data_IF_079724097784
#
_entry.id   IF_079724097784
#
_cell.length_a   1.000
_cell.length_b   1.000
_cell.length_c   1.000
_cell.angle_alpha   90.00
_cell.angle_beta   90.00
_cell.angle_gamma   90.00
#
_symmetry.space_group_name_H-M   'P 1'
#
loop_
_entity.id
_entity.type
_entity.pdbx_description
1 polymer ?
#
# COMPACT_ATOMS: atom_id res chain seq x y z
N UNK A 1 -14.14 19.35 -1.44
CA UNK A 1 -12.72 19.41 -0.54
C UNK A 1 -13.30 18.05 0.40
N UNK A 2 -12.38 16.95 -0.11
CA UNK A 2 -12.89 15.38 0.45
C UNK A 2 -11.80 16.25 1.83
N UNK A 3 -12.76 15.34 3.40
CA UNK A 3 -11.97 15.99 4.30
C UNK A 3 -10.95 14.88 4.56
N UNK A 4 -9.51 15.73 5.40
CA UNK A 4 -8.63 14.58 5.38
C UNK A 4 -9.24 12.98 5.97
N UNK A 5 -8.97 11.86 5.89
CA UNK A 5 -9.21 10.32 6.22
C UNK A 5 -8.72 10.28 7.47
N UNK A 6 -9.00 10.75 8.05
CA UNK A 6 -8.19 10.31 9.89
C UNK A 6 -8.06 8.72 10.03
N UNK A 7 -6.74 8.74 9.96
CA UNK A 7 -5.97 7.43 9.94
C UNK A 7 -5.83 7.10 11.68
N UNK A 8 -6.79 5.98 12.11
CA UNK A 8 -6.88 5.47 13.73
C UNK A 8 -5.49 4.65 13.99
N UNK A 9 -4.46 4.83 13.20
CA UNK A 9 -3.12 3.81 13.46
C UNK A 9 -1.89 5.05 14.06
N UNK A 10 -1.13 4.62 14.57
CA UNK A 10 -0.10 5.57 15.19
C UNK A 10 1.04 5.33 14.00
N UNK A 11 1.54 6.40 13.80
CA UNK A 11 2.53 7.27 12.79
C UNK A 11 4.20 5.97 13.26
N UNK A 12 4.38 5.63 12.59
CA UNK A 12 6.02 4.73 12.68
C UNK A 12 7.24 5.71 13.13
N UNK A 13 7.62 5.55 13.63
CA UNK A 13 8.86 6.24 14.35
C UNK A 13 10.15 5.34 14.00
N UNK A 14 10.01 4.70 13.71
CA UNK A 14 11.22 4.05 13.47
C UNK A 14 11.50 2.39 14.01
N UNK A 15 10.65 1.81 15.18
CA UNK A 15 10.29 0.94 15.88
C UNK A 15 10.19 -0.40 14.81
N UNK A 16 10.82 -1.43 15.24
CA UNK A 16 10.35 -2.70 14.43
C UNK A 16 9.21 -3.49 15.19
N UNK A 17 8.62 -3.35 13.33
CA UNK A 17 7.15 -3.59 13.18
C UNK A 17 6.88 -4.86 12.28
N UNK A 18 5.50 -5.67 12.12
CA UNK A 18 5.86 -6.36 11.15
C UNK A 18 4.67 -5.92 9.72
N UNK A 19 4.12 -4.49 9.90
CA UNK A 19 3.48 -4.28 8.99
C UNK A 19 3.49 -2.55 9.06
N UNK A 20 3.72 -2.37 8.37
CA UNK A 20 3.28 -0.27 7.59
C UNK A 20 2.98 0.00 6.87
N UNK A 21 1.75 0.67 6.51
CA UNK A 21 1.42 1.23 5.96
C UNK A 21 1.62 2.73 5.36
N UNK A 22 1.63 3.17 4.08
CA UNK A 22 1.91 4.27 3.61
C UNK A 22 0.70 5.04 3.23
N UNK A 23 0.31 6.24 3.64
CA UNK A 23 -0.47 7.27 2.98
C UNK A 23 -0.06 7.91 1.92
N UNK A 24 -1.10 7.92 0.94
CA UNK A 24 -0.75 8.91 -0.65
C UNK A 24 0.14 10.05 -0.20
N UNK A 25 0.00 10.47 0.59
CA UNK A 25 0.93 12.36 1.18
C UNK A 25 1.99 11.90 1.73
N UNK A 26 2.53 10.34 1.78
CA UNK A 26 3.65 9.87 2.03
C UNK A 26 3.67 9.57 3.66
N UNK A 27 2.42 9.79 4.60
CA UNK A 27 2.74 9.63 6.10
C UNK A 27 2.35 8.27 6.50
N UNK A 28 3.59 7.44 7.29
CA UNK A 28 3.68 5.87 7.47
C UNK A 28 3.34 5.42 8.89
N UNK A 29 1.98 4.68 8.74
CA UNK A 29 1.83 4.09 9.86
C UNK A 29 1.60 3.04 10.19
N UNK A 30 1.95 2.37 11.42
CA UNK A 30 1.74 0.37 12.19
C UNK A 30 0.52 -0.01 11.56
N UNK A 31 0.46 -0.85 11.32
CA UNK A 31 -0.98 -1.68 11.33
C UNK A 31 -0.75 -3.01 11.69
N UNK A 32 -1.54 -3.03 13.07
CA UNK A 32 -1.88 -4.61 13.41
C UNK A 32 -2.18 -5.27 12.37
N UNK A 33 -1.59 -6.79 12.97
CA UNK A 33 -2.59 -7.71 12.24
C UNK A 33 -3.97 -8.20 12.53
N UNK A 34 -4.20 -7.78 10.96
CA UNK A 34 -5.90 -7.76 10.79
C UNK A 34 -6.51 -6.44 11.10
N UNK A 35 -5.42 -5.38 11.25
CA UNK A 35 -6.22 -4.21 10.57
C UNK A 35 -6.11 -3.35 9.14
N UNK A 36 -5.39 -4.52 8.65
CA UNK A 36 -5.52 -3.71 6.91
C UNK A 36 -7.00 -4.28 6.28
N UNK A 37 -8.13 -4.41 6.80
CA UNK A 37 -9.58 -4.78 6.67
C UNK A 37 -10.24 -3.44 6.70
N UNK A 38 -9.26 -2.74 8.37
CA UNK A 38 -9.97 -1.74 8.86
C UNK A 38 -9.97 -0.72 7.99
N UNK A 39 -8.44 -0.39 7.45
CA UNK A 39 -7.90 0.37 6.84
C UNK A 39 -8.62 0.27 4.98
N UNK A 40 -8.52 -0.90 4.90
CA UNK A 40 -9.41 -0.38 3.78
C UNK A 40 -10.50 -0.13 3.58
N UNK A 41 -11.64 -0.77 5.08
CA UNK A 41 -12.98 0.17 4.90
C UNK A 41 -13.04 1.32 5.42
N UNK A 42 -12.40 1.91 5.76
CA UNK A 42 -11.88 3.45 5.74
C UNK A 42 -11.47 4.18 4.47
N UNK A 43 -11.01 3.47 3.66
CA UNK A 43 -10.37 4.23 2.75
C UNK A 43 -11.25 3.80 1.33
N UNK A 44 -11.11 2.35 0.97
CA UNK A 44 -12.32 1.78 -0.07
C UNK A 44 -13.59 1.72 0.11
N UNK A 45 -13.61 1.52 1.37
CA UNK A 45 -15.73 1.45 1.62
C UNK A 45 -15.85 0.38 1.55
N UNK A 46 -16.98 1.04 0.49
CA UNK A 46 -18.07 -0.24 -0.30
C UNK A 46 -17.86 -0.30 -1.72
N UNK A 47 -16.92 1.10 -2.28
CA UNK A 47 -16.13 1.42 -3.43
C UNK A 47 -15.95 -0.13 -4.44
N UNK A 48 -16.21 -0.11 -5.76
CA UNK A 48 -15.62 -1.08 -6.30
C UNK A 48 -14.50 -1.06 -7.14
N UNK A 49 -13.72 -0.29 -6.56
CA UNK A 49 -11.98 -0.20 -6.87
C UNK A 49 -11.23 -1.43 -7.90
N UNK A 50 -11.32 -2.44 -7.34
CA UNK A 50 -10.91 -3.78 -7.80
C UNK A 50 -12.02 -3.77 -8.83
N UNK A 51 -12.62 -4.08 -9.18
CA UNK A 51 -13.66 -3.86 -10.50
C UNK A 51 -13.73 -3.19 -11.84
N UNK A 52 -12.95 -2.05 -11.45
CA UNK A 52 -12.64 -0.90 -12.21
C UNK A 52 -11.41 -1.56 -13.60
N UNK A 53 -10.42 -2.69 -12.83
CA UNK A 53 -8.95 -3.46 -13.71
C UNK A 53 -9.46 -4.85 -13.58
N UNK A 54 -8.82 -5.21 -14.92
CA UNK A 54 -8.66 -6.56 -14.88
C UNK A 54 -7.44 -7.36 -14.44
N UNK A 55 -7.35 -7.57 -13.00
CA UNK A 55 -6.69 -8.24 -12.16
C UNK A 55 -7.09 -8.90 -11.31
N UNK A 56 -6.29 -9.29 -10.27
CA UNK A 56 -6.00 -9.56 -8.91
C UNK A 56 -7.01 -8.41 -7.98
N UNK A 57 -8.07 -9.72 -6.89
CA UNK A 57 -8.62 -8.34 -6.44
C UNK A 57 -8.44 -8.76 -4.97
N UNK A 58 -8.22 -8.08 -4.07
CA UNK A 58 -8.23 -8.05 -2.74
C UNK A 58 -7.79 -6.81 -1.66
N UNK A 59 -7.85 -6.77 -0.54
CA UNK A 59 -8.02 -5.40 0.39
C UNK A 59 -6.81 -4.77 -0.17
N UNK A 60 -5.12 -5.14 -0.09
CA UNK A 60 -3.80 -4.94 -0.28
C UNK A 60 -3.72 -3.93 -1.82
N UNK A 61 -4.25 -5.14 -2.34
CA UNK A 61 -4.32 -4.88 -4.25
C UNK A 61 -5.02 -3.57 -4.17
N UNK A 62 -6.57 -3.65 -3.85
CA UNK A 62 -7.33 -2.09 -3.60
C UNK A 62 -6.86 -1.21 -2.64
N UNK A 63 -6.23 -1.33 -1.81
CA UNK A 63 -5.46 -0.38 -1.28
C UNK A 63 -4.06 0.31 -1.88
N UNK A 64 -3.42 -0.59 -2.46
CA UNK A 64 -2.85 -0.23 -4.07
C UNK A 64 -3.14 0.96 -4.54
N UNK A 65 -4.31 0.42 -5.25
CA UNK A 65 -5.03 1.26 -6.08
C UNK A 65 -5.32 2.52 -5.62
N UNK A 66 -6.12 2.16 -4.10
CA UNK A 66 -6.22 3.71 -3.89
C UNK A 66 -4.99 4.78 -3.43
N UNK A 67 -3.91 4.01 -3.57
CA UNK A 67 -2.44 5.05 -3.42
C UNK A 67 -1.89 4.92 -2.25
N UNK A 68 -2.62 3.95 -1.50
CA UNK A 68 -1.69 3.14 -0.46
C UNK A 68 -0.70 1.94 -0.18
N UNK A 69 -0.01 2.12 0.28
CA UNK A 69 1.38 1.19 0.49
C UNK A 69 1.48 0.07 1.36
N UNK A 70 1.58 -0.74 1.59
CA UNK A 70 1.53 -1.94 2.22
C UNK A 70 2.99 -2.77 2.44
N UNK A 71 3.61 -2.65 3.36
CA UNK A 71 5.00 -3.29 3.85
C UNK A 71 4.33 -4.64 4.81
N UNK A 72 4.85 -5.90 4.51
CA UNK A 72 4.61 -6.43 5.34
C UNK A 72 6.17 -6.96 5.55
N UNK A 73 6.92 -7.53 6.63
CA UNK A 73 7.17 -8.77 7.19
C UNK A 73 6.81 -9.65 7.94
N UNK A 74 6.87 -11.57 7.70
CA UNK A 74 5.93 -12.28 8.01
C UNK A 74 6.87 -13.07 9.16
N UNK A 75 8.37 -13.13 9.57
CA UNK A 75 9.60 -13.65 9.93
C UNK A 75 9.08 -14.98 9.57
N UNK A 76 8.38 -15.37 8.57
CA UNK A 76 7.99 -17.18 8.26
C UNK A 76 8.84 -17.00 6.70
N UNK A 77 8.77 -16.24 6.16
CA UNK A 77 9.99 -15.97 5.18
C UNK A 77 10.75 -15.36 5.23
N UNK A 78 12.05 -15.33 4.54
CA UNK A 78 13.22 -14.25 4.47
C UNK A 78 13.08 -13.38 3.78
N UNK A 79 11.50 -12.79 3.72
CA UNK A 79 11.39 -11.72 2.73
C UNK A 79 10.46 -10.54 3.32
N UNK A 80 10.88 -9.66 2.61
CA UNK A 80 9.50 -8.14 3.01
C UNK A 80 8.66 -8.78 1.31
N UNK A 81 7.44 -8.37 1.49
CA UNK A 81 6.17 -8.08 0.77
C UNK A 81 5.79 -6.65 0.64
N UNK A 82 5.82 -6.12 -0.32
CA UNK A 82 5.02 -5.18 -0.36
C UNK A 82 4.11 -4.57 -1.78
N UNK A 83 2.89 -4.48 -1.24
CA UNK A 83 2.39 -4.14 -2.30
C UNK A 83 1.91 -2.48 -2.54
N UNK A 84 1.99 -1.84 -3.92
CA UNK A 84 2.11 -0.83 -3.96
C UNK A 84 1.25 -0.47 -5.28
N UNK A 85 1.22 1.21 -5.76
CA UNK A 85 0.69 1.28 -6.81
C UNK A 85 1.97 1.68 -7.71
N UNK A 86 1.29 1.36 -9.01
CA UNK A 86 2.62 2.29 -9.79
C UNK A 86 3.00 3.55 -9.81
N UNK A 87 4.35 3.65 -10.03
CA UNK A 87 5.02 5.04 -9.47
C UNK A 87 5.68 5.11 -8.40
N UNK A 88 5.40 3.99 -7.55
CA UNK A 88 5.86 4.27 -5.98
C UNK A 88 7.58 4.37 -6.11
N UNK A 89 7.83 5.19 -5.31
CA UNK A 89 9.15 6.03 -4.96
C UNK A 89 10.00 5.35 -3.83
N UNK A 90 9.51 4.65 -2.79
CA UNK A 90 9.85 4.75 -1.43
C UNK A 90 11.21 3.41 -1.36
N UNK A 91 11.76 3.90 -2.26
CA UNK A 91 12.63 2.81 -2.10
C UNK A 91 13.73 2.46 -0.52
N UNK A 92 13.96 4.22 -0.02
CA UNK A 92 14.86 3.63 1.11
C UNK A 92 14.07 3.48 2.09
N UNK A 93 12.95 3.62 2.18
CA UNK A 93 11.45 2.95 2.95
C UNK A 93 11.75 1.28 2.96
N UNK A 94 11.67 1.06 2.41
CA UNK A 94 11.63 -0.34 1.88
C UNK A 94 12.98 -1.30 2.78
N UNK A 95 14.33 -0.03 1.86
CA UNK A 95 15.13 -0.50 2.43
C UNK A 95 15.45 -0.78 3.89
N UNK A 96 15.14 0.42 4.52
CA UNK A 96 15.16 0.74 5.87
C UNK A 96 13.95 -0.58 6.82
N UNK A 97 13.04 -0.55 6.24
CA UNK A 97 12.21 -1.85 6.39
C UNK A 97 13.11 -3.50 6.36
N UNK A 98 13.25 -3.30 5.09
CA UNK A 98 14.06 -5.13 4.99
C UNK A 98 15.23 -5.20 5.82
N UNK A 99 16.20 -3.80 6.12
CA UNK A 99 17.04 -3.95 6.86
C UNK A 99 16.64 -4.57 8.11
N UNK A 100 15.71 -3.29 9.09
CA UNK A 100 15.31 -3.96 10.34
C UNK A 100 14.71 -5.36 10.63
N UNK A 101 14.15 -6.12 9.27
CA UNK A 101 13.93 -6.92 9.24
C UNK A 101 15.05 -8.67 9.38
N UNK A 102 16.49 -7.61 8.87
CA UNK A 102 17.05 -8.91 8.06
C UNK A 102 16.53 -10.27 7.16
N UNK A 103 15.85 -9.38 6.12
CA UNK A 103 15.32 -10.01 4.75
C UNK A 103 16.06 -10.01 4.23
N UNK A 104 16.61 -11.57 3.77
CA UNK A 104 16.93 -11.93 2.61
C UNK A 104 16.92 -11.49 0.87
N UNK A 105 15.21 -10.95 0.98
CA UNK A 105 14.80 -10.46 -0.32
C UNK A 105 13.45 -9.81 -0.33
N UNK A 106 13.39 -9.42 -1.22
CA UNK A 106 12.31 -7.76 -1.36
C UNK A 106 11.54 -8.62 -2.67
N UNK A 107 9.75 -8.24 -1.93
CA UNK A 107 9.00 -8.54 -3.49
C UNK A 107 8.51 -7.03 -3.24
N UNK A 108 8.32 -6.69 -4.73
CA UNK A 108 7.07 -5.51 -4.59
C UNK A 108 6.17 -5.69 -5.41
N UNK A 109 4.88 -5.53 -5.49
CA UNK A 109 3.99 -5.63 -6.79
C UNK A 109 3.51 -4.72 -6.58
N UNK A 110 3.45 -4.09 -7.98
CA UNK A 110 2.96 -2.91 -8.23
C UNK A 110 1.14 -2.93 -9.05
N UNK A 111 0.72 -2.19 -8.59
CA UNK A 111 -0.89 -2.17 -9.64
C UNK A 111 -1.63 -0.70 -10.01
N UNK A 112 -1.97 -0.92 -10.73
CA UNK A 112 -2.84 -2.04 -12.12
C UNK A 112 -2.04 -2.84 -12.54
N UNK A 113 -0.63 -2.24 -12.76
CA UNK A 113 0.36 -2.76 -14.06
C UNK A 113 0.56 -4.38 -13.92
N UNK A 114 0.37 -4.59 -12.15
CA UNK A 114 0.47 -6.18 -12.07
C UNK A 114 2.02 -6.74 -12.21
N UNK A 115 3.03 -6.10 -12.21
CA UNK A 115 4.32 -6.04 -12.03
C UNK A 115 4.91 -6.55 -10.67
N UNK A 116 5.89 -7.45 -11.14
CA UNK A 116 6.38 -7.82 -9.60
C UNK A 116 7.82 -8.07 -9.88
N UNK A 117 8.58 -6.99 -9.21
CA UNK A 117 9.96 -7.22 -8.04
C UNK A 117 10.41 -7.77 -7.81
N UNK A 118 11.66 -8.82 -7.44
CA UNK A 118 12.07 -9.58 -6.54
C UNK A 118 13.28 -9.34 -6.65
N UNK A 119 14.10 -8.87 -5.40
CA UNK A 119 15.63 -8.40 -5.57
C UNK A 119 16.19 -8.41 -4.16
N UNK A 120 17.19 -8.53 -4.27
CA UNK A 120 17.79 -8.33 -2.85
C UNK A 120 18.01 -6.77 -2.09
N UNK A 121 18.46 -6.40 -0.65
CA UNK A 121 18.13 -4.93 -0.54
C UNK A 121 19.02 -4.25 -1.37
N UNK A 122 20.60 -4.51 -1.33
CA UNK A 122 21.49 -2.86 -2.18
C UNK A 122 20.78 -3.35 -3.17
N UNK A 123 20.36 -4.22 -4.24
CA UNK A 123 19.44 -4.34 -5.66
C UNK A 123 18.55 -3.18 -5.39
N UNK A 124 17.55 -3.45 -4.84
CA UNK A 124 16.01 -2.51 -4.84
C UNK A 124 16.67 -1.31 -5.31
N UNK A 125 15.42 -1.50 -6.69
CA UNK A 125 15.38 0.06 -7.40
C UNK A 125 14.30 0.26 -7.71
N UNK A 126 13.12 1.17 -7.15
CA UNK A 126 11.54 1.58 -7.76
C UNK A 126 11.64 2.75 -8.42
N UNK A 127 10.83 2.24 -9.59
CA UNK A 127 10.39 3.37 -10.28
C UNK A 127 10.30 4.98 -10.53
N UNK A 128 9.98 5.66 -9.34
CA UNK A 128 10.46 6.81 -9.18
C UNK A 128 9.73 7.64 -9.81
N UNK A 129 8.87 7.47 -10.31
CA UNK A 129 8.66 9.04 -11.49
C UNK A 129 6.95 8.10 -11.94
N UNK A 130 6.23 7.79 -11.20
CA UNK A 130 4.80 7.97 -11.85
C UNK A 130 3.57 8.72 -11.09
N UNK A 131 2.97 8.95 -11.94
CA UNK A 131 1.35 9.58 -11.19
C UNK A 131 1.11 7.93 -10.39
N UNK A 132 0.80 7.89 -8.83
CA UNK A 132 -0.52 7.08 -8.22
C UNK A 132 -1.76 7.01 -8.66
N UNK A 133 -1.85 5.97 -9.59
CA UNK A 133 -2.83 5.72 -10.28
C UNK A 133 -3.79 4.63 -9.12
N UNK A 134 -5.22 5.22 -9.04
CA UNK A 134 -5.83 5.84 -9.74
C UNK A 134 -6.68 7.04 -8.11
N UNK A 135 -6.19 8.84 -8.54
CA UNK A 135 -6.78 9.35 -7.53
C UNK A 135 -7.99 10.11 -7.58
N UNK A 136 -8.90 9.23 -7.76
CA UNK A 136 -10.37 9.26 -8.16
C UNK A 136 -11.14 8.21 -7.52
N UNK A 137 -11.51 8.22 -6.07
CA UNK A 137 -12.96 7.51 -5.21
C UNK A 137 -13.40 8.63 -5.37
N UNK A 138 -14.12 8.81 -6.77
CA UNK A 138 -15.06 10.01 -6.52
C UNK A 138 -16.27 9.42 -5.99
N UNK A 139 -16.87 10.29 -5.15
CA UNK A 139 -18.13 10.52 -4.48
C UNK A 139 -19.32 10.68 -5.54
N UNK A 140 -20.22 9.65 -6.05
CA UNK A 140 -20.98 9.96 -6.73
C UNK A 140 -22.19 9.10 -6.06
N UNK A 141 -22.98 9.77 -4.95
CA UNK A 141 -24.01 9.58 -4.57
C UNK A 141 -25.08 10.57 -5.17
N UNK A 142 -25.18 10.36 -6.46
CA UNK A 142 -26.17 10.83 -7.51
C UNK A 142 -27.34 10.21 -7.49
N UNK A 143 -28.34 10.49 -6.25
CA UNK A 143 -29.73 10.12 -6.23
C UNK A 143 -30.64 10.79 -7.18
N UNK A 144 -30.88 9.96 -8.25
CA UNK A 144 -31.91 10.42 -9.16
C UNK A 144 -33.14 9.24 -9.16
N UNK A 145 -33.59 10.38 -8.11
CA UNK A 145 -35.54 10.18 -7.81
C UNK A 145 -35.79 11.43 -8.01
N UNK A 146 -36.92 11.07 -9.89
CA UNK A 146 -38.09 12.11 -10.16
C UNK A 146 -39.32 11.22 -9.97
#
# INVERSE_FOLDING_TARGET
MSEPVSIPFPEWDGERVRHLTVAPNGGVYVVPSGAHERLHQIVVGNSAIGAQFDGPTGTKVELALAGWVQLQSDQLTDRVNVDAPDGFDGTELVRTFAQMHEAGSIAVALHPSGEVRTCTIPELSLPGNGDRVPVSVGGENAATEE
#
